data_IF_121044728646
#
_entry.id   IF_121044728646
#
_cell.length_a   1.000
_cell.length_b   1.000
_cell.length_c   1.000
_cell.angle_alpha   90.00
_cell.angle_beta   90.00
_cell.angle_gamma   90.00
#
_symmetry.space_group_name_H-M   'P 1'
#
loop_
_entity.id
_entity.type
_entity.pdbx_description
1 polymer ?
#
# COMPACT_ATOMS: atom_id res chain seq x y z
N UNK A 1 -10.06 -9.21 -13.09
CA UNK A 1 -9.54 -9.45 -13.84
C UNK A 1 -9.99 -8.16 -15.57
N UNK A 2 -9.24 -8.37 -16.62
CA UNK A 2 -9.71 -7.65 -17.37
C UNK A 2 -11.10 -7.37 -18.11
N UNK A 3 -11.49 -8.51 -17.54
CA UNK A 3 -13.12 -8.38 -17.76
C UNK A 3 -14.00 -8.29 -17.17
N UNK A 4 -13.66 -7.80 -15.55
CA UNK A 4 -14.47 -7.23 -14.93
C UNK A 4 -14.80 -5.70 -15.02
N UNK A 5 -13.80 -5.16 -15.97
CA UNK A 5 -13.90 -3.84 -16.68
C UNK A 5 -14.66 -3.12 -17.84
N UNK A 6 -15.85 -3.64 -18.02
CA UNK A 6 -16.62 -3.08 -19.33
C UNK A 6 -15.90 -1.39 -19.87
N UNK A 7 -15.38 -1.23 -21.18
CA UNK A 7 -14.47 -0.16 -21.34
C UNK A 7 -13.64 0.10 -22.15
N UNK A 8 -13.33 0.95 -22.60
CA UNK A 8 -11.47 1.17 -23.09
C UNK A 8 -11.12 2.08 -22.22
N UNK A 9 -11.28 2.91 -21.17
CA UNK A 9 -10.98 3.78 -20.52
C UNK A 9 -11.07 3.77 -19.03
N UNK A 10 -9.57 3.64 -18.44
CA UNK A 10 -9.39 3.25 -17.22
C UNK A 10 -8.38 4.26 -16.48
N UNK A 11 -8.56 4.76 -15.13
CA UNK A 11 -7.95 4.88 -14.26
C UNK A 11 -7.45 4.43 -13.33
N UNK A 12 -6.05 4.26 -13.27
CA UNK A 12 -5.42 3.69 -11.94
C UNK A 12 -4.64 4.58 -11.45
N UNK A 13 -5.26 4.36 -9.66
CA UNK A 13 -5.38 5.33 -9.01
C UNK A 13 -4.20 5.07 -7.67
N UNK A 14 -3.09 5.32 -7.40
CA UNK A 14 -1.47 4.50 -6.27
C UNK A 14 -0.62 4.47 -6.74
N UNK A 15 0.68 4.75 -6.03
CA UNK A 15 1.83 4.84 -6.95
C UNK A 15 2.51 3.50 -6.18
N UNK A 16 1.98 2.62 -5.74
CA UNK A 16 2.50 1.33 -5.26
C UNK A 16 2.67 0.11 -5.90
N UNK A 17 3.32 -0.91 -5.95
CA UNK A 17 3.26 -2.29 -6.43
C UNK A 17 1.67 -2.69 -6.88
N UNK A 18 0.88 -2.19 -6.40
CA UNK A 18 -0.45 -2.95 -6.75
C UNK A 18 -1.35 -2.62 -7.76
N UNK A 19 -0.70 -0.79 -7.24
CA UNK A 19 -1.56 0.18 -8.53
C UNK A 19 -0.43 0.16 -9.66
N UNK A 20 0.87 -0.55 -10.30
CA UNK A 20 1.64 -0.35 -11.08
C UNK A 20 1.17 -1.85 -11.83
N UNK A 21 0.74 -2.71 -11.43
CA UNK A 21 0.42 -4.10 -11.14
C UNK A 21 -0.74 -4.05 -12.42
N UNK A 22 -1.97 -3.18 -11.59
CA UNK A 22 -2.93 -3.13 -12.68
C UNK A 22 -2.72 -2.18 -13.76
N UNK A 23 -1.95 -1.66 -13.77
CA UNK A 23 -1.39 -0.22 -14.87
C UNK A 23 -1.27 -0.94 -16.62
N UNK A 24 -0.19 -2.28 -15.93
CA UNK A 24 0.67 -2.70 -16.35
C UNK A 24 -0.31 -3.99 -17.27
N UNK A 25 -1.29 -4.64 -16.38
CA UNK A 25 -1.98 -5.74 -16.88
C UNK A 25 -3.28 -5.16 -17.99
N UNK A 26 -3.68 -4.05 -17.44
CA UNK A 26 -4.66 -2.72 -18.50
C UNK A 26 -4.36 -2.89 -19.51
N UNK A 27 -3.24 -1.84 -19.38
CA UNK A 27 -2.29 -1.97 -20.75
C UNK A 27 -1.70 -3.00 -21.96
N UNK A 28 -1.50 -3.68 -21.42
CA UNK A 28 -1.40 -4.98 -22.01
C UNK A 28 -2.35 -5.94 -22.64
N UNK A 29 -3.75 -5.65 -21.66
CA UNK A 29 -4.94 -6.18 -22.40
C UNK A 29 -5.35 -4.89 -23.09
N UNK A 30 -4.62 -3.85 -23.97
CA UNK A 30 -4.99 -2.78 -24.88
C UNK A 30 -5.93 -1.68 -24.36
N UNK A 31 -6.25 -1.53 -23.01
CA UNK A 31 -7.10 -0.72 -22.72
C UNK A 31 -6.12 1.05 -22.70
N UNK A 32 -6.71 1.66 -22.48
CA UNK A 32 -6.12 3.02 -22.52
C UNK A 32 -6.31 3.25 -20.77
N UNK A 33 -5.03 3.41 -20.35
CA UNK A 33 -4.59 3.85 -19.13
C UNK A 33 -4.47 5.22 -18.57
N UNK A 34 -4.76 5.97 -17.46
CA UNK A 34 -4.94 7.15 -17.18
C UNK A 34 -3.90 6.85 -15.52
N UNK A 35 -2.99 6.17 -15.37
CA UNK A 35 -2.29 6.28 -14.50
C UNK A 35 -1.76 7.45 -13.77
N UNK A 36 -2.76 7.57 -12.58
CA UNK A 36 -2.43 8.25 -11.23
C UNK A 36 -1.98 8.32 -10.20
N UNK A 37 -0.87 9.39 -9.73
CA UNK A 37 -0.34 9.35 -8.58
C UNK A 37 0.04 10.51 -7.98
N UNK A 38 0.24 10.79 -6.59
CA UNK A 38 -0.25 11.87 -5.46
C UNK A 38 1.49 12.09 -5.35
N UNK A 39 2.49 11.12 -5.61
CA UNK A 39 3.83 11.20 -4.97
C UNK A 39 4.67 11.41 -6.57
N UNK A 40 5.66 12.85 -6.54
CA UNK A 40 6.52 12.73 -7.69
C UNK A 40 7.05 11.82 -8.41
N UNK A 41 7.60 11.78 -9.34
CA UNK A 41 8.37 10.90 -10.24
C UNK A 41 9.93 10.73 -9.86
N UNK A 42 10.41 11.40 -9.24
CA UNK A 42 11.64 11.35 -8.23
C UNK A 42 11.72 10.47 -6.84
N UNK A 43 10.55 10.16 -6.42
CA UNK A 43 10.34 8.91 -5.75
C UNK A 43 9.55 7.94 -6.03
N UNK A 44 9.06 8.13 -7.36
CA UNK A 44 8.00 6.59 -7.77
C UNK A 44 9.25 5.81 -8.82
N UNK A 45 9.85 6.65 -9.74
CA UNK A 45 10.43 5.88 -11.23
C UNK A 45 11.99 5.21 -10.10
N UNK A 46 12.57 6.16 -9.31
CA UNK A 46 13.53 4.88 -8.87
C UNK A 46 12.93 3.51 -8.59
N UNK A 47 11.88 3.46 -7.72
CA UNK A 47 11.82 2.58 -6.90
C UNK A 47 11.21 1.17 -8.32
N UNK A 48 11.03 1.43 -9.35
CA UNK A 48 11.04 0.69 -10.62
C UNK A 48 12.09 0.27 -11.16
N UNK A 49 13.45 1.56 -10.99
CA UNK A 49 14.52 1.30 -12.00
C UNK A 49 15.53 0.29 -11.15
N UNK A 50 15.50 0.30 -9.67
CA UNK A 50 16.02 -0.70 -8.72
C UNK A 50 15.58 -1.71 -9.02
N UNK A 51 14.71 -2.22 -9.55
CA UNK A 51 13.77 -3.68 -9.02
C UNK A 51 13.38 -3.82 -10.30
N UNK A 52 14.75 -3.72 -11.53
CA UNK A 52 14.58 -3.91 -13.00
C UNK A 52 14.85 -5.68 -13.45
N UNK A 53 15.56 -5.70 -12.80
CA UNK A 53 16.05 -7.64 -12.83
C UNK A 53 14.70 -8.44 -12.45
N UNK A 54 13.26 -7.85 -12.02
CA UNK A 54 12.19 -8.45 -12.10
C UNK A 54 11.43 -8.17 -13.43
N UNK A 55 10.84 -8.82 -13.76
CA UNK A 55 10.50 -9.07 -15.10
C UNK A 55 9.03 -7.97 -15.49
N UNK A 56 8.46 -8.37 -14.33
CA UNK A 56 7.36 -7.14 -14.11
C UNK A 56 7.30 -5.68 -14.46
N UNK A 57 8.84 -5.25 -12.83
CA UNK A 57 9.31 -3.95 -12.63
C UNK A 57 9.95 -3.63 -14.27
N UNK A 58 10.51 -4.31 -15.14
CA UNK A 58 10.99 -3.77 -16.21
C UNK A 58 10.05 -3.37 -17.50
N UNK A 59 8.45 -4.59 -17.71
CA UNK A 59 7.55 -4.11 -18.54
C UNK A 59 7.03 -3.15 -17.61
N UNK A 60 6.61 -2.26 -16.49
CA UNK A 60 6.27 -1.18 -16.75
C UNK A 60 6.64 -0.25 -17.09
N UNK A 61 8.36 0.23 -16.97
CA UNK A 61 9.17 0.50 -16.84
C UNK A 61 9.53 1.03 -18.80
N UNK A 62 9.42 0.00 -19.36
CA UNK A 62 8.97 -0.21 -20.71
C UNK A 62 7.85 0.71 -21.10
N UNK A 63 6.60 0.22 -20.84
CA UNK A 63 5.36 1.19 -20.83
C UNK A 63 5.22 2.30 -20.47
N UNK A 64 5.99 3.29 -19.58
CA UNK A 64 6.18 4.21 -19.03
C UNK A 64 7.36 5.39 -20.23
N UNK A 65 8.55 4.67 -20.73
CA UNK A 65 9.26 5.13 -21.81
C UNK A 65 8.87 4.77 -22.83
N UNK A 66 7.88 4.31 -23.38
CA UNK A 66 6.80 4.34 -24.92
C UNK A 66 6.49 5.60 -25.12
N UNK A 67 6.57 6.07 -25.89
CA UNK A 67 5.65 6.75 -26.18
C UNK A 67 4.19 5.85 -26.77
N UNK A 68 3.49 5.81 -25.97
CA UNK A 68 1.80 4.63 -26.32
C UNK A 68 0.70 5.93 -26.09
N UNK A 69 0.20 6.59 -26.84
CA UNK A 69 -0.50 6.99 -26.63
C UNK A 69 -2.25 6.62 -25.78
N UNK A 70 -1.64 5.19 -25.53
CA UNK A 70 -2.82 4.56 -24.39
C UNK A 70 -2.32 4.63 -23.09
N UNK A 71 -0.99 5.17 -22.53
CA UNK A 71 -0.99 5.19 -21.44
C UNK A 71 -0.19 7.00 -21.37
N UNK A 72 -0.94 7.18 -20.43
CA UNK A 72 -0.97 8.57 -19.58
C UNK A 72 -0.55 8.81 -18.02
N UNK A 73 0.79 8.74 -17.99
CA UNK A 73 0.96 8.63 -16.20
C UNK A 73 1.06 10.27 -15.98
N UNK A 74 0.37 10.54 -14.86
CA UNK A 74 0.22 11.57 -14.00
C UNK A 74 0.65 11.72 -12.87
N UNK A 75 2.06 12.35 -12.83
CA UNK A 75 2.28 12.88 -11.27
C UNK A 75 1.93 13.56 -10.55
N UNK A 76 1.99 13.53 -8.99
CA UNK A 76 1.87 14.65 -8.12
C UNK A 76 0.07 15.43 -8.39
N UNK A 77 -0.80 13.97 -9.02
CA UNK A 77 -2.10 14.71 -9.31
C UNK A 77 -2.70 13.35 -8.14
N UNK A 78 -4.18 14.37 -7.91
CA UNK A 78 -5.26 13.49 -7.12
C UNK A 78 -6.40 14.03 -7.95
N UNK A 79 -7.18 13.07 -7.23
CA UNK A 79 -8.84 12.85 -7.98
C UNK A 79 -9.44 13.56 -6.77
N UNK A 80 -10.63 14.65 -6.97
CA UNK A 80 -11.06 15.55 -5.86
C UNK A 80 -12.19 15.02 -6.09
N UNK A 81 -13.56 14.83 -7.40
CA UNK A 81 -14.34 14.50 -7.51
C UNK A 81 -14.54 13.08 -8.37
N UNK A 82 -15.85 12.26 -8.34
CA UNK A 82 -15.99 11.23 -9.45
C UNK A 82 -17.61 11.77 -9.56
N UNK A 83 -17.91 11.95 -10.79
CA UNK A 83 -19.46 12.34 -10.98
C UNK A 83 -19.93 11.13 -11.61
N UNK A 84 -20.99 11.05 -11.31
CA UNK A 84 -21.86 9.51 -11.66
C UNK A 84 -22.03 9.49 -13.32
N UNK A 85 -21.64 10.24 -14.23
CA UNK A 85 -21.36 10.16 -15.92
C UNK A 85 -19.85 10.02 -15.96
N UNK A 86 -19.29 9.24 -15.07
CA UNK A 86 -17.92 8.78 -15.48
C UNK A 86 -16.93 10.09 -15.81
N UNK A 87 -17.24 11.73 -15.49
CA UNK A 87 -15.99 12.78 -15.31
C UNK A 87 -15.29 12.48 -14.22
N UNK A 88 -14.20 12.81 -14.07
CA UNK A 88 -13.16 12.69 -13.34
C UNK A 88 -12.52 14.29 -13.34
N UNK A 89 -12.72 14.55 -12.01
CA UNK A 89 -12.06 16.03 -11.59
C UNK A 89 -10.71 15.48 -10.94
N UNK A 90 -9.32 16.27 -11.70
CA UNK A 90 -8.07 15.75 -11.40
C UNK A 90 -7.70 17.20 -11.00
N UNK A 91 -6.53 17.27 -9.81
CA UNK A 91 -6.05 18.11 -8.88
C UNK A 91 -4.61 17.96 -9.33
N UNK A 92 -3.35 18.99 -9.31
CA UNK A 92 -2.39 19.11 -9.88
C UNK A 92 -1.57 20.29 -9.22
N UNK A 93 -0.41 20.40 -9.45
CA UNK A 93 0.21 21.69 -9.47
C UNK A 93 0.11 22.64 -10.38
N UNK A 94 -0.26 21.99 -11.48
CA UNK A 94 -0.35 22.68 -12.67
C UNK A 94 -1.73 23.50 -13.14
N UNK A 95 -3.11 23.28 -12.01
CA UNK A 95 -4.50 22.93 -12.40
C UNK A 95 -5.38 21.98 -11.98
N UNK A 96 -6.45 22.72 -12.22
CA UNK A 96 -7.70 21.17 -12.35
C UNK A 96 -8.15 20.85 -14.12
N UNK A 97 -8.19 19.69 -13.73
CA UNK A 97 -8.69 19.09 -15.15
C UNK A 97 -9.59 18.14 -15.04
N UNK A 98 -10.27 18.00 -16.35
CA UNK A 98 -11.72 16.73 -15.97
C UNK A 98 -11.12 15.87 -16.91
N UNK A 99 -11.00 14.16 -16.83
CA UNK A 99 -11.37 13.43 -17.93
C UNK A 99 -12.59 12.62 -17.73
N UNK A 100 -12.87 11.89 -18.68
CA UNK A 100 -14.00 10.71 -19.23
C UNK A 100 -13.56 9.41 -19.00
N UNK A 101 -14.20 9.00 -18.01
CA UNK A 101 -13.70 7.55 -17.70
C UNK A 101 -14.59 6.43 -17.68
N UNK A 102 -14.57 4.82 -18.11
CA UNK A 102 -15.57 3.97 -18.16
C UNK A 102 -15.23 3.09 -16.51
N UNK A 103 -13.71 3.27 -15.99
CA UNK A 103 -13.76 2.75 -14.92
C UNK A 103 -12.94 3.38 -13.92
N UNK A 104 -12.64 3.45 -12.75
CA UNK A 104 -11.42 4.14 -11.51
C UNK A 104 -10.93 2.90 -11.02
N UNK A 105 -9.95 2.20 -10.96
CA UNK A 105 -9.24 1.03 -10.10
C UNK A 105 -8.62 1.92 -8.95
N UNK A 106 -8.96 1.91 -7.52
CA UNK A 106 -8.26 2.85 -6.66
C UNK A 106 -7.04 1.32 -6.08
N UNK A 107 -5.38 1.50 -5.96
CA UNK A 107 -4.57 0.93 -5.52
C UNK A 107 -3.94 1.52 -4.59
N UNK A 108 -4.37 2.46 -3.39
CA UNK A 108 -3.90 3.35 -2.74
C UNK A 108 -2.94 2.72 -1.75
N UNK A 109 -3.50 1.35 -1.62
CA UNK A 109 -2.95 0.01 0.03
C UNK A 109 -4.10 -0.12 0.65
N UNK A 110 -3.76 -0.56 1.86
CA UNK A 110 -4.47 -1.03 3.08
C UNK A 110 -4.09 -0.01 4.18
N UNK A 111 -5.45 0.64 4.44
CA UNK A 111 -5.55 0.96 6.18
C UNK A 111 -5.97 -0.03 6.63
N UNK A 112 -4.98 0.27 7.89
CA UNK A 112 -5.59 -0.68 9.41
C UNK A 112 -6.40 0.27 9.74
N UNK A 113 -7.89 -1.20 10.55
CA UNK A 113 -8.94 -0.66 10.68
C UNK A 113 -8.49 -0.70 12.45
N UNK A 114 -8.54 0.76 13.22
CA UNK A 114 -8.59 0.82 14.25
C UNK A 114 -9.80 1.24 14.95
N UNK A 115 -11.19 1.07 14.95
CA UNK A 115 -12.19 0.92 15.47
C UNK A 115 -12.22 -0.12 16.32
N UNK A 116 -11.63 -1.28 16.03
CA UNK A 116 -11.52 -2.65 16.60
C UNK A 116 -10.74 -2.06 17.90
N UNK A 117 -10.36 -1.18 18.06
CA UNK A 117 -10.11 -0.54 19.89
C UNK A 117 -10.59 0.39 19.96
N UNK A 118 -12.31 0.48 20.07
CA UNK A 118 -12.90 1.30 20.76
C UNK A 118 -13.19 0.60 21.80
N UNK A 119 -13.30 1.54 22.86
CA UNK A 119 -12.89 0.80 24.18
C UNK A 119 -11.84 0.47 25.08
N UNK A 120 -10.99 -0.07 24.30
CA UNK A 120 -9.50 0.20 24.69
C UNK A 120 -9.10 1.27 25.24
N UNK A 121 -8.01 1.44 26.26
CA UNK A 121 -7.44 2.63 26.29
C UNK A 121 -6.44 3.21 25.37
N UNK A 122 -6.22 4.46 25.30
CA UNK A 122 -5.38 5.24 24.25
C UNK A 122 -4.22 4.33 23.85
N UNK A 123 -4.24 4.05 22.87
CA UNK A 123 -3.47 3.05 21.99
C UNK A 123 -2.18 3.99 21.34
N UNK A 124 -0.97 4.31 21.70
CA UNK A 124 0.23 4.46 20.79
C UNK A 124 0.70 4.13 19.88
N UNK A 125 0.28 4.93 18.37
CA UNK A 125 0.59 4.40 16.94
C UNK A 125 1.91 5.10 16.70
N UNK A 126 2.74 4.67 15.81
CA UNK A 126 3.84 5.37 14.85
C UNK A 126 3.57 5.32 13.66
N UNK A 127 4.27 6.19 13.05
CA UNK A 127 4.33 6.18 11.51
C UNK A 127 5.14 4.90 11.04
N UNK A 128 5.15 4.30 10.40
CA UNK A 128 5.78 3.24 9.22
C UNK A 128 5.53 3.22 8.00
N UNK A 129 6.99 4.18 7.18
CA UNK A 129 7.00 4.10 6.10
C UNK A 129 8.28 3.47 5.58
N UNK A 130 8.21 2.24 4.46
CA UNK A 130 9.02 1.72 3.63
C UNK A 130 9.61 2.26 2.83
N UNK A 131 10.69 1.94 1.64
CA UNK A 131 11.36 2.00 0.47
C UNK A 131 9.94 0.60 -0.35
N UNK A 132 9.44 -0.13 0.34
CA UNK A 132 8.47 -1.21 -0.32
C UNK A 132 7.34 -0.47 -0.28
N UNK A 133 7.13 0.70 0.10
CA UNK A 133 6.09 1.48 -0.57
C UNK A 133 4.74 1.20 0.85
N UNK A 134 4.89 0.39 1.38
CA UNK A 134 3.77 -0.10 2.76
C UNK A 134 3.75 1.52 3.71
N UNK A 135 2.67 1.79 4.10
CA UNK A 135 2.65 2.47 5.05
C UNK A 135 1.18 2.37 6.20
N UNK A 136 1.76 2.49 7.02
CA UNK A 136 0.89 1.57 8.33
C UNK A 136 1.29 2.52 9.59
N UNK A 137 0.30 2.88 10.21
CA UNK A 137 0.62 3.25 11.50
C UNK A 137 0.55 1.86 12.61
N UNK A 138 1.92 2.05 13.44
CA UNK A 138 2.11 0.40 14.13
C UNK A 138 1.59 0.73 15.59
N UNK A 139 1.26 -0.17 16.40
CA UNK A 139 0.97 -0.26 17.61
C UNK A 139 2.63 -0.17 18.38
N UNK A 140 3.01 0.39 19.45
CA UNK A 140 3.88 0.49 20.16
C UNK A 140 3.91 -0.61 21.17
N UNK A 141 5.20 -1.79 21.33
CA UNK A 141 5.22 -2.39 22.14
C UNK A 141 6.34 -2.43 22.66
N UNK A 142 6.69 -3.82 23.55
CA UNK A 142 7.57 -4.42 24.03
C UNK A 142 8.70 -5.08 22.80
N UNK A 143 10.05 -4.98 22.26
CA UNK A 143 10.51 -5.31 21.45
C UNK A 143 10.70 -6.34 21.38
N UNK A 144 10.65 -7.11 22.65
CA UNK A 144 10.89 -8.93 23.32
C UNK A 144 9.75 -9.86 22.89
N UNK A 145 8.29 -9.36 23.51
CA UNK A 145 7.46 -9.94 23.58
C UNK A 145 6.51 -9.44 22.36
N UNK A 146 6.68 -7.84 21.94
CA UNK A 146 5.76 -7.88 20.81
C UNK A 146 4.28 -7.28 21.72
N UNK A 147 4.03 -7.14 23.09
CA UNK A 147 3.23 -7.12 23.73
C UNK A 147 3.00 -5.14 23.45
N UNK A 148 1.74 -4.87 23.56
CA UNK A 148 1.13 -3.55 23.72
C UNK A 148 1.86 -2.96 25.18
N UNK A 149 2.36 -1.76 25.13
CA UNK A 149 3.20 -1.24 25.89
C UNK A 149 1.48 -0.27 26.57
N UNK A 150 0.12 -0.61 25.94
CA UNK A 150 -0.62 0.94 26.78
C UNK A 150 -1.72 -0.24 26.81
N UNK A 151 -1.56 -1.51 26.54
CA UNK A 151 -3.14 -2.53 26.89
C UNK A 151 -2.05 -4.24 26.96
N UNK A 152 -1.92 -4.43 28.41
CA UNK A 152 -1.68 -5.28 28.91
C UNK A 152 -2.45 -6.64 28.43
N UNK A 153 -1.28 -7.76 28.13
CA UNK A 153 -1.72 -9.03 26.99
C UNK A 153 -2.70 -8.73 25.64
N UNK A 154 -2.30 -7.40 25.10
CA UNK A 154 -2.98 -6.95 23.64
C UNK A 154 -1.69 -7.48 22.94
N UNK A 155 -1.43 -8.24 21.98
CA UNK A 155 -0.59 -8.54 20.97
C UNK A 155 -0.81 -8.29 19.07
N UNK A 156 -0.16 -6.95 19.23
CA UNK A 156 -0.06 -7.05 17.29
C UNK A 156 0.45 -7.53 16.72
N UNK A 157 0.36 -8.36 15.56
CA UNK A 157 0.72 -9.41 14.96
C UNK A 157 1.12 -8.60 13.90
N UNK A 158 1.85 -9.25 13.00
CA UNK A 158 2.97 -8.73 11.66
C UNK A 158 2.90 -7.41 11.35
N UNK A 159 2.30 -6.67 10.54
CA UNK A 159 2.85 -5.52 10.19
C UNK A 159 2.23 -4.31 11.52
N UNK A 160 1.64 -4.66 11.79
CA UNK A 160 0.74 -4.07 12.92
C UNK A 160 1.60 -3.88 14.16
N UNK A 161 2.77 -4.77 14.72
CA UNK A 161 3.75 -4.15 15.85
C UNK A 161 4.87 -3.24 15.38
N UNK A 162 5.24 -2.41 16.34
CA UNK A 162 6.32 -1.40 16.00
C UNK A 162 7.54 -1.99 15.47
N UNK A 163 8.24 -2.10 14.70
CA UNK A 163 9.66 -1.93 14.22
C UNK A 163 9.93 -3.34 13.13
N UNK A 164 8.30 -3.67 12.72
CA UNK A 164 8.48 -4.70 11.73
C UNK A 164 8.32 -4.33 10.37
N UNK A 165 9.02 -4.47 9.10
CA UNK A 165 8.52 -4.01 8.04
C UNK A 165 9.19 -5.16 6.77
N UNK A 166 9.08 -6.29 6.70
CA UNK A 166 9.39 -7.13 5.78
C UNK A 166 8.15 -8.69 6.42
N UNK A 167 7.63 -9.21 5.23
CA UNK A 167 6.91 -10.22 5.32
C UNK A 167 7.40 -11.34 6.41
N UNK A 168 8.39 -11.41 6.41
CA UNK A 168 9.22 -12.84 6.41
C UNK A 168 8.91 -12.67 8.08
N UNK A 169 9.54 -11.30 8.59
CA UNK A 169 9.79 -10.78 10.22
C UNK A 169 8.01 -10.22 10.55
N UNK A 170 7.24 -10.11 9.92
CA UNK A 170 5.90 -9.95 10.35
C UNK A 170 5.30 -10.87 10.69
N UNK A 171 6.05 -12.48 9.96
CA UNK A 171 5.05 -13.52 10.51
C UNK A 171 5.80 -14.42 11.26
N UNK A 172 7.01 -14.35 11.11
CA UNK A 172 7.81 -15.47 12.61
C UNK A 172 8.61 -14.37 12.95
N UNK A 173 8.90 -13.31 12.92
CA UNK A 173 9.65 -12.19 13.78
C UNK A 173 8.42 -11.97 15.07
N UNK A 174 7.28 -12.07 14.62
CA UNK A 174 5.62 -11.29 16.03
C UNK A 174 5.65 -12.96 16.82
N UNK A 175 5.48 -14.06 15.74
CA UNK A 175 4.52 -15.44 16.31
C UNK A 175 5.52 -15.56 17.39
N UNK A 176 6.70 -16.59 17.27
CA UNK A 176 7.39 -16.79 18.64
C UNK A 176 7.66 -15.72 19.94
N UNK A 177 7.95 -14.98 19.19
CA UNK A 177 8.16 -14.08 20.94
C UNK A 177 7.32 -13.65 21.55
N UNK A 178 5.87 -13.55 20.96
CA UNK A 178 4.20 -13.63 21.70
C UNK A 178 4.18 -14.65 22.34
N UNK A 179 4.11 -15.79 21.53
CA UNK A 179 3.93 -16.82 21.67
C UNK A 179 4.55 -17.53 23.32
N UNK A 180 5.98 -17.11 22.79
CA UNK A 180 6.20 -17.72 24.70
C UNK A 180 6.11 -16.59 25.54
N UNK A 181 5.75 -15.09 25.33
CA UNK A 181 5.36 -14.13 26.22
C UNK A 181 4.06 -15.02 26.95
N UNK A 182 2.96 -15.49 26.20
CA UNK A 182 1.92 -15.76 26.78
C UNK A 182 2.61 -17.19 27.44
N UNK A 183 2.96 -17.63 27.17
CA UNK A 183 3.66 -18.82 27.87
C UNK A 183 4.07 -19.14 28.71
N UNK A 184 5.16 -17.81 29.20
CA UNK A 184 5.52 -17.40 30.19
C UNK A 184 4.52 -17.23 31.28
N UNK A 185 3.31 -16.13 30.73
CA UNK A 185 2.72 -15.53 31.98
C UNK A 185 1.78 -16.64 31.78
N UNK A 186 1.37 -17.90 31.67
CA UNK A 186 1.04 -18.59 31.79
C UNK A 186 1.35 -19.77 32.78
N UNK A 187 2.65 -19.54 32.69
CA UNK A 187 3.03 -20.31 33.79
C UNK A 187 3.16 -21.53 32.91
N UNK A 188 3.63 -21.63 31.46
CA UNK A 188 3.72 -23.36 31.12
C UNK A 188 5.07 -23.25 30.81
N UNK A 189 6.05 -22.40 30.41
CA UNK A 189 7.26 -22.31 30.15
C UNK A 189 8.14 -21.32 31.31
N UNK A 190 9.04 -21.71 31.70
CA UNK A 190 10.01 -20.58 32.41
C UNK A 190 11.33 -19.77 31.71
N UNK A 191 11.27 -18.42 32.30
CA UNK A 191 12.10 -17.43 31.39
C UNK A 191 13.54 -18.18 31.41
N UNK A 192 13.99 -17.56 30.54
CA UNK A 192 15.24 -17.94 30.10
C UNK A 192 16.08 -16.98 30.14
N UNK A 193 16.70 -16.62 31.33
CA UNK A 193 17.61 -15.67 31.97
C UNK A 193 19.17 -15.17 30.88
#
# INVERSE_FOLDING_TARGET
TPDDFPGERVVVVGGGRSADWAATELHDAGRYVTYVQRQPESQHAPLIRDSLYLPYYARIAQIMEEASPRFDCRYETTITRIDPDGTLHLSSKVGTTTIQVDHVIVEIGGVADYSLFEGFPDIQLVDKYDDYRFQVRQMRVHPHSYESIDVANLYPGGYLAEGIGLVVYAMHGTTYPIAASILQKEGVIRPTH
#
